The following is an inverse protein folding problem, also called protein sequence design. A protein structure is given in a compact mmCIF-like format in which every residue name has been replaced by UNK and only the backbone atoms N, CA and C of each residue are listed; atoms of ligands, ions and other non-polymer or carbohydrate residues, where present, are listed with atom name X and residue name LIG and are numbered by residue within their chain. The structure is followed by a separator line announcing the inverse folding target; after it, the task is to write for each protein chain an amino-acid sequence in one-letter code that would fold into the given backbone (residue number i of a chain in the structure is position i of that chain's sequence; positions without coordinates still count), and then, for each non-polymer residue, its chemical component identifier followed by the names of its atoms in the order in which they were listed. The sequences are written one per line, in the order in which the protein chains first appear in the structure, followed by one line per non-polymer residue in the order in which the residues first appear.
data_IF_906134261578
#
_entry.id   IF_906134261578
#
_cell.length_a   1.000
_cell.length_b   1.000
_cell.length_c   1.000
_cell.angle_alpha   90.00
_cell.angle_beta   90.00
_cell.angle_gamma   90.00
#
_symmetry.space_group_name_H-M   'P 1'
#
loop_
_entity.id
_entity.type
_entity.pdbx_description
1 polymer ?
#
# COMPACT_ATOMS: atom_id res chain seq x y z
N UNK A 1 29.15 64.39 23.39
CA UNK A 1 30.18 63.93 22.33
C UNK A 1 29.65 62.65 21.69
N UNK A 2 30.14 62.99 20.14
CA UNK A 2 29.54 62.91 19.00
C UNK A 2 29.66 61.37 18.86
N UNK A 3 29.23 60.35 18.68
CA UNK A 3 29.22 58.85 17.76
C UNK A 3 28.31 58.34 16.78
N UNK A 4 28.56 59.52 16.04
CA UNK A 4 28.76 58.62 14.45
C UNK A 4 27.78 57.10 13.91
N UNK A 5 27.22 57.34 13.22
CA UNK A 5 26.62 56.23 12.83
C UNK A 5 27.18 55.09 12.40
N UNK A 6 27.14 53.76 11.67
CA UNK A 6 27.11 53.33 10.46
C UNK A 6 25.42 52.77 10.02
N UNK A 7 25.54 53.01 8.68
CA UNK A 7 24.43 52.26 8.17
C UNK A 7 24.95 51.67 7.21
N UNK A 8 24.37 50.04 7.90
CA UNK A 8 24.19 48.70 7.41
C UNK A 8 22.87 48.66 6.15
N UNK A 9 23.21 49.13 4.94
CA UNK A 9 22.24 48.57 3.65
C UNK A 9 22.15 47.30 4.18
N UNK A 10 21.70 46.41 4.03
CA UNK A 10 20.69 45.67 3.67
C UNK A 10 19.55 45.31 2.57
N UNK A 11 19.66 44.73 1.58
CA UNK A 11 18.70 44.97 0.68
C UNK A 11 17.21 44.01 0.93
N UNK A 12 16.41 45.00 1.20
CA UNK A 12 14.84 44.75 1.73
C UNK A 12 14.55 44.02 0.32
N UNK A 13 14.67 42.44 0.04
CA UNK A 13 13.62 41.96 -0.86
C UNK A 13 12.36 41.72 -0.63
N UNK A 14 11.60 42.86 -0.98
CA UNK A 14 9.87 43.00 -1.09
C UNK A 14 9.85 41.73 -1.94
N UNK A 15 8.87 40.45 -1.69
CA UNK A 15 8.16 39.40 -2.16
C UNK A 15 7.49 40.16 -2.85
N UNK A 16 6.67 41.00 -3.74
CA UNK A 16 5.72 41.19 -3.92
C UNK A 16 4.24 39.34 -3.97
N UNK A 17 3.69 39.59 -3.60
CA UNK A 17 2.69 38.54 -3.83
C UNK A 17 2.13 37.81 -4.76
N UNK A 18 2.03 39.16 -5.45
CA UNK A 18 1.51 38.81 -7.15
C UNK A 18 2.09 38.52 -8.33
N UNK A 19 3.53 38.36 -7.71
CA UNK A 19 4.87 37.70 -8.70
C UNK A 19 4.65 36.41 -8.61
N UNK A 20 4.09 35.74 -7.03
CA UNK A 20 4.60 34.26 -7.04
C UNK A 20 2.75 33.99 -7.64
N UNK A 21 1.87 33.88 -8.11
CA UNK A 21 0.95 34.00 -8.43
C UNK A 21 0.99 33.89 -10.27
N UNK A 22 1.80 34.85 -10.64
CA UNK A 22 1.96 34.00 -11.86
C UNK A 22 2.69 32.91 -12.40
N UNK A 23 4.03 32.90 -11.72
CA UNK A 23 4.65 31.95 -12.00
C UNK A 23 3.67 30.50 -12.12
N UNK A 24 2.89 30.05 -11.23
CA UNK A 24 2.08 28.99 -11.16
C UNK A 24 0.66 29.00 -12.25
N UNK A 25 0.78 29.87 -13.15
CA UNK A 25 -0.45 30.08 -14.33
C UNK A 25 0.76 29.73 -15.70
N UNK A 26 1.63 29.90 -16.19
CA UNK A 26 2.60 29.68 -17.03
C UNK A 26 3.03 29.01 -17.19
N UNK A 27 3.41 27.54 -16.03
CA UNK A 27 3.42 26.25 -15.79
C UNK A 27 2.03 25.28 -15.89
N UNK A 28 0.83 26.22 -15.48
CA UNK A 28 -0.12 24.89 -15.55
C UNK A 28 -0.68 25.29 -17.31
N UNK A 29 -0.32 25.76 -18.18
CA UNK A 29 -0.79 26.45 -18.73
C UNK A 29 -0.15 25.68 -20.54
N UNK A 30 0.85 24.96 -20.50
CA UNK A 30 1.87 24.68 -21.68
C UNK A 30 2.41 22.88 -21.97
N UNK A 31 0.63 22.07 -21.57
CA UNK A 31 1.24 21.10 -22.32
C UNK A 31 -0.70 20.33 -22.59
N UNK A 32 -1.30 21.25 -23.65
CA UNK A 32 -2.47 20.53 -23.97
C UNK A 32 -2.26 20.44 -25.25
N UNK A 33 -1.47 19.40 -26.39
CA UNK A 33 -1.81 19.01 -27.59
C UNK A 33 -2.36 18.10 -27.28
N UNK A 34 -3.49 17.66 -27.96
CA UNK A 34 -4.04 16.13 -28.06
C UNK A 34 -2.95 15.00 -29.15
N UNK A 35 -2.29 14.05 -28.52
CA UNK A 35 -1.43 13.34 -28.79
C UNK A 35 -2.58 11.89 -29.98
N UNK A 36 -2.56 12.06 -30.90
CA UNK A 36 -3.81 10.58 -32.08
C UNK A 36 -3.81 9.74 -30.55
N UNK A 37 -4.73 9.22 -30.37
CA UNK A 37 -4.73 7.92 -29.24
C UNK A 37 -5.00 6.78 -30.46
N UNK A 38 -3.88 5.94 -29.87
CA UNK A 38 -3.67 5.07 -29.85
C UNK A 38 -4.55 4.27 -28.52
N UNK A 39 -5.74 3.75 -29.52
CA UNK A 39 -6.95 3.25 -28.48
C UNK A 39 -6.07 1.99 -27.69
N UNK A 40 -5.42 1.95 -26.68
CA UNK A 40 -4.84 1.15 -25.62
C UNK A 40 -5.95 0.68 -25.30
N UNK A 41 -6.38 -0.53 -25.83
CA UNK A 41 -7.45 -1.49 -24.64
C UNK A 41 -7.15 -1.55 -23.34
N UNK A 42 -7.37 -0.67 -22.50
CA UNK A 42 -7.42 -0.66 -21.30
C UNK A 42 -8.03 -2.04 -20.20
N UNK A 43 -8.85 -2.30 -20.96
CA UNK A 43 -9.73 -3.98 -20.93
C UNK A 43 -8.69 -4.75 -21.03
N UNK A 44 -7.58 -5.03 -21.84
CA UNK A 44 -6.93 -6.44 -22.01
C UNK A 44 -5.74 -6.60 -20.68
N UNK A 45 -5.05 -5.70 -20.35
CA UNK A 45 -4.75 -5.80 -19.05
C UNK A 45 -4.60 -5.81 -17.92
N UNK A 46 -6.09 -5.81 -17.62
CA UNK A 46 -6.90 -6.41 -16.23
C UNK A 46 -7.11 -7.78 -16.51
N UNK A 47 -7.42 -7.94 -17.70
CA UNK A 47 -7.85 -9.65 -18.27
C UNK A 47 -7.14 -10.11 -18.68
N UNK A 48 -5.79 -10.02 -18.86
CA UNK A 48 -4.74 -10.83 -18.57
C UNK A 48 -3.99 -10.83 -17.74
N UNK A 49 -4.12 -9.75 -16.63
CA UNK A 49 -3.50 -10.34 -15.06
C UNK A 49 -4.22 -11.36 -14.60
N UNK A 50 -5.64 -10.85 -14.56
CA UNK A 50 -6.89 -11.60 -13.57
C UNK A 50 -6.88 -13.36 -14.26
N UNK A 51 -6.76 -13.70 -15.31
CA UNK A 51 -6.20 -15.37 -15.50
C UNK A 51 -4.80 -15.87 -15.46
N UNK A 52 -3.88 -14.77 -14.76
CA UNK A 52 -2.52 -15.45 -13.93
C UNK A 52 -3.11 -15.99 -12.19
N UNK A 53 -3.55 -14.85 -11.96
CA UNK A 53 -4.22 -15.16 -10.37
C UNK A 53 -5.34 -15.86 -10.43
N UNK A 54 -5.97 -16.84 -11.41
CA UNK A 54 -6.92 -17.63 -11.11
C UNK A 54 -5.48 -18.72 -11.32
N UNK A 55 -4.28 -18.97 -11.74
CA UNK A 55 -3.97 -20.51 -11.68
C UNK A 55 -2.63 -20.35 -10.30
N UNK A 56 -2.80 -19.64 -9.51
CA UNK A 56 -2.07 -19.62 -8.50
C UNK A 56 -2.65 -19.43 -7.19
N UNK A 57 -2.49 -20.84 -6.38
CA UNK A 57 -3.02 -21.44 -4.82
C UNK A 57 -2.79 -20.37 -4.27
N UNK A 58 -3.41 -19.46 -4.19
CA UNK A 58 -3.19 -18.08 -2.91
C UNK A 58 -3.65 -18.56 -1.65
N UNK A 59 -4.71 -19.39 -1.88
CA UNK A 59 -5.25 -20.21 -0.45
C UNK A 59 -3.91 -21.13 0.44
N UNK A 60 -3.57 -21.88 -0.63
CA UNK A 60 -2.55 -22.69 0.16
C UNK A 60 -1.26 -21.84 0.40
N UNK A 61 -1.13 -20.85 0.04
CA UNK A 61 -0.18 -19.83 -0.21
C UNK A 61 -0.50 -19.03 1.44
N UNK A 62 -1.58 -18.65 1.81
CA UNK A 62 -2.19 -17.49 2.60
C UNK A 62 -2.01 -19.18 4.15
N UNK A 63 -2.52 -19.92 3.82
CA UNK A 63 -2.25 -21.10 5.20
C UNK A 63 -0.92 -21.94 5.28
N UNK A 64 0.16 -21.02 4.62
CA UNK A 64 1.24 -21.56 4.92
C UNK A 64 2.09 -20.16 5.53
N UNK A 65 1.68 -19.24 4.80
CA UNK A 65 1.98 -17.98 5.73
C UNK A 65 1.61 -17.98 6.85
N UNK A 66 0.21 -18.09 7.22
CA UNK A 66 -0.17 -18.13 8.46
C UNK A 66 0.35 -19.13 9.43
N UNK A 67 0.90 -19.82 9.03
CA UNK A 67 2.09 -20.96 9.97
C UNK A 67 3.77 -19.93 10.18
N UNK A 68 3.24 -18.83 9.69
CA UNK A 68 4.75 -18.34 9.81
C UNK A 68 6.25 -18.32 9.31
N UNK A 69 6.03 -19.80 8.00
CA UNK A 69 6.62 -19.63 7.57
C UNK A 69 6.47 -20.39 5.93
N UNK A 70 7.28 -19.55 5.38
CA UNK A 70 7.06 -20.16 3.37
C UNK A 70 8.28 -20.69 2.61
N UNK A 71 8.22 -21.20 1.55
CA UNK A 71 9.45 -21.67 1.36
C UNK A 71 9.41 -20.06 -0.16
N UNK A 72 10.74 -20.50 -0.22
CA UNK A 72 11.18 -19.50 -1.52
C UNK A 72 10.39 -18.87 -2.66
N UNK A 73 9.69 -20.48 -3.38
CA UNK A 73 8.86 -20.61 -4.20
C UNK A 73 7.52 -19.85 -4.42
N UNK A 74 7.58 -19.86 -3.58
CA UNK A 74 5.98 -19.28 -3.35
C UNK A 74 5.96 -17.89 -2.79
N UNK A 75 6.90 -17.51 -1.90
CA UNK A 75 7.40 -15.95 -1.76
C UNK A 75 7.28 -15.19 -3.37
N UNK A 76 8.34 -16.04 -4.18
CA UNK A 76 8.23 -15.92 -5.50
C UNK A 76 6.99 -15.33 -6.08
N UNK A 77 5.88 -16.24 -6.05
CA UNK A 77 4.58 -15.86 -6.60
C UNK A 77 3.68 -14.83 -5.66
N UNK A 78 3.87 -14.84 -4.18
CA UNK A 78 3.92 -13.47 -3.74
C UNK A 78 4.64 -12.58 -4.11
N UNK A 79 5.63 -12.28 -4.60
CA UNK A 79 5.81 -11.49 -5.31
C UNK A 79 5.39 -10.93 -6.29
N UNK A 80 5.37 -11.72 -7.23
CA UNK A 80 4.54 -11.44 -8.43
C UNK A 80 3.19 -11.08 -8.13
N UNK A 81 2.29 -11.57 -7.47
CA UNK A 81 0.84 -10.94 -7.13
C UNK A 81 1.04 -9.67 -6.83
N UNK A 82 2.09 -9.33 -6.34
CA UNK A 82 2.37 -7.97 -5.46
C UNK A 82 2.49 -6.79 -7.07
N UNK A 83 3.39 -7.31 -7.51
CA UNK A 83 3.93 -6.40 -8.48
C UNK A 83 3.13 -6.11 -9.34
N UNK A 84 2.37 -7.23 -9.80
CA UNK A 84 0.73 -6.54 -10.66
C UNK A 84 0.25 -5.68 -10.53
N UNK A 85 -0.01 -5.35 -9.00
CA UNK A 85 -0.78 -4.60 -8.43
C UNK A 85 -0.32 -3.12 -8.28
N UNK A 86 -0.49 -2.44 -9.05
CA UNK A 86 -0.39 -0.99 -9.13
C UNK A 86 -0.93 -0.02 -8.15
N UNK A 87 -0.04 1.10 -7.55
CA UNK A 87 -0.58 1.47 -6.41
C UNK A 87 -2.64 2.35 -6.52
N UNK A 88 -2.72 2.24 -7.71
CA UNK A 88 -4.23 2.95 -8.05
C UNK A 88 -4.44 1.80 -7.78
N UNK A 89 -4.58 0.32 -7.84
CA UNK A 89 -5.88 -0.81 -7.45
C UNK A 89 -5.34 -1.11 -6.17
N UNK A 90 -4.33 -0.99 -5.68
CA UNK A 90 -4.12 -1.38 -4.16
C UNK A 90 -5.18 -0.28 -3.44
N UNK A 91 -5.11 0.80 -4.04
CA UNK A 91 -6.15 2.02 -3.22
C UNK A 91 -7.86 1.75 -3.44
N UNK A 92 -8.16 1.46 -5.24
CA UNK A 92 -9.32 1.28 -5.33
C UNK A 92 -10.22 0.12 -4.68
N UNK A 93 -8.94 -0.88 -4.13
CA UNK A 93 -8.83 -2.50 -3.88
C UNK A 93 -9.58 -2.73 -1.96
N UNK A 94 -8.58 -1.55 -1.27
CA UNK A 94 -9.29 -1.09 -0.13
C UNK A 94 -10.36 -0.29 0.29
N UNK A 95 -10.45 0.75 -0.74
CA UNK A 95 -12.06 1.46 -0.87
C UNK A 95 -12.82 0.21 -0.69
N UNK A 96 -12.94 -0.44 -1.75
CA UNK A 96 -13.44 -2.08 -1.90
C UNK A 96 -13.99 -2.65 -0.72
N UNK A 97 -12.83 -2.75 0.12
CA UNK A 97 -12.58 -3.56 0.81
C UNK A 97 -13.10 -3.22 2.10
N UNK A 98 -13.40 -1.82 2.24
CA UNK A 98 -14.07 -1.19 3.33
C UNK A 98 -15.55 -1.10 3.31
N UNK A 99 -15.67 -1.06 2.02
CA UNK A 99 -17.38 -1.00 1.41
C UNK A 99 -17.98 -1.93 1.46
N UNK A 100 -17.43 -3.45 1.23
CA UNK A 100 -17.12 -4.74 1.58
C UNK A 100 -17.88 -5.34 2.83
N UNK A 101 -17.13 -4.79 3.84
CA UNK A 101 -17.21 -4.87 5.32
C UNK A 101 -18.20 -4.46 5.71
N UNK A 102 -18.45 -2.97 5.48
CA UNK A 102 -19.98 -2.41 5.78
C UNK A 102 -21.14 -3.08 5.09
N UNK A 103 -21.00 -3.50 4.03
CA UNK A 103 -22.19 -3.88 3.50
C UNK A 103 -22.67 -5.37 4.12
N UNK A 104 -21.53 -6.28 4.80
CA UNK A 104 -21.99 -7.55 5.40
C UNK A 104 -21.62 -7.75 6.43
N UNK A 105 -21.44 -6.84 7.68
CA UNK A 105 -21.04 -6.87 9.02
C UNK A 105 -21.77 -5.68 9.36
N UNK A 106 -22.72 -6.07 10.93
CA UNK A 106 -22.93 -5.39 12.01
C UNK A 106 -21.96 -4.55 12.86
N UNK A 107 -20.36 -4.87 12.38
CA UNK A 107 -19.09 -4.60 13.52
C UNK A 107 -18.28 -4.39 12.36
N UNK A 108 -18.37 -3.44 11.25
CA UNK A 108 -17.61 -3.70 10.00
C UNK A 108 -15.64 -3.52 10.69
N UNK A 109 -15.52 -2.56 11.36
CA UNK A 109 -14.80 -1.90 12.03
C UNK A 109 -13.73 -2.85 12.68
N UNK A 110 -14.56 -3.64 13.36
CA UNK A 110 -13.69 -5.02 14.44
C UNK A 110 -12.99 -5.86 12.97
N UNK A 111 -13.72 -6.29 12.16
CA UNK A 111 -13.40 -7.31 10.85
C UNK A 111 -11.95 -6.10 10.11
N UNK A 112 -12.59 -4.97 10.08
CA UNK A 112 -11.16 -4.47 8.78
C UNK A 112 -10.09 -4.72 9.82
N UNK A 113 -10.68 -4.49 11.28
CA UNK A 113 -8.76 -4.13 12.21
C UNK A 113 -8.57 -6.08 12.64
N UNK A 114 -9.53 -6.84 11.98
CA UNK A 114 -8.62 -8.40 11.96
C UNK A 114 -7.97 -8.81 10.65
N UNK A 115 -8.37 -8.22 9.73
CA UNK A 115 -7.66 -8.49 8.27
C UNK A 115 -6.00 -8.26 8.48
N UNK A 116 -5.86 -7.61 9.21
CA UNK A 116 -4.19 -7.39 10.13
C UNK A 116 -4.13 -7.06 11.32
N UNK A 117 -4.74 -8.53 12.15
CA UNK A 117 -4.80 -8.30 13.62
C UNK A 117 -4.02 -7.72 14.60
N UNK A 118 -2.46 -7.68 14.02
CA UNK A 118 -1.76 -7.10 15.14
C UNK A 118 -0.97 -5.71 14.48
N UNK A 119 -1.36 -5.41 13.29
CA UNK A 119 -1.02 -4.00 13.02
C UNK A 119 -1.44 -2.26 12.88
N UNK A 120 -0.62 -2.14 13.83
CA UNK A 120 -1.35 -0.48 13.89
C UNK A 120 -1.42 0.64 12.95
N UNK A 121 -0.71 0.59 12.09
CA UNK A 121 -0.33 1.06 10.92
C UNK A 121 -1.68 0.93 9.72
N UNK A 122 -2.14 -0.59 10.22
CA UNK A 122 -3.86 -0.86 9.24
C UNK A 122 -4.66 -0.74 9.89
N UNK A 123 -4.55 -0.41 11.18
CA UNK A 123 -5.87 0.50 11.88
C UNK A 123 -5.95 1.62 11.60
N UNK A 124 -4.72 2.35 11.45
CA UNK A 124 -4.64 4.12 11.18
C UNK A 124 -5.31 3.92 9.63
N UNK A 125 -4.53 3.32 8.91
CA UNK A 125 -5.39 3.12 7.42
C UNK A 125 -6.86 2.84 6.90
N UNK A 126 -6.91 1.87 7.53
CA UNK A 126 -8.40 1.54 7.69
C UNK A 126 -9.45 3.27 7.92
N UNK A 127 -9.43 3.52 9.06
CA UNK A 127 -9.87 4.71 9.42
C UNK A 127 -9.64 5.63 8.55
N UNK A 128 -8.89 6.00 7.48
CA UNK A 128 -8.25 6.93 6.69
C UNK A 128 -9.25 6.45 5.61
N UNK A 129 -9.09 5.13 4.81
CA UNK A 129 -10.36 4.52 3.99
C UNK A 129 -11.79 4.79 4.19
N UNK A 130 -11.94 4.61 5.78
CA UNK A 130 -13.36 4.45 6.07
C UNK A 130 -14.13 5.89 5.73
N UNK A 131 -13.23 7.02 5.99
CA UNK A 131 -13.25 8.64 6.12
C UNK A 131 -13.56 8.95 4.37
N UNK A 132 -13.04 8.06 3.75
CA UNK A 132 -12.86 8.62 2.53
C UNK A 132 -13.66 7.44 1.62
N UNK A 133 -14.61 6.73 1.63
CA UNK A 133 -15.79 6.27 1.55
C UNK A 133 -16.69 6.98 1.72
N UNK A 134 -16.44 7.72 3.40
CA UNK A 134 -18.04 8.69 3.43
C UNK A 134 -17.85 9.83 2.53
N UNK A 135 -16.75 10.58 2.40
CA UNK A 135 -16.07 11.90 1.40
C UNK A 135 -16.81 11.53 0.22
N UNK A 136 -16.60 10.12 -0.51
CA UNK A 136 -17.06 10.43 -1.42
C UNK A 136 -18.50 9.87 -1.75
N UNK A 137 -19.34 9.78 -0.85
CA UNK A 137 -20.85 9.41 -0.71
C UNK A 137 -21.26 8.40 -0.90
N UNK A 138 -20.01 7.41 -0.55
CA UNK A 138 -20.22 5.86 -0.39
C UNK A 138 -21.10 4.61 0.72
N UNK A 139 -20.86 5.59 1.73
CA UNK A 139 -20.84 5.37 2.74
C UNK A 139 -21.47 6.66 3.54
N UNK A 140 -22.58 6.57 4.61
CA UNK A 140 -23.43 7.54 5.44
C UNK A 140 -22.84 6.74 7.07
N UNK A 141 -22.77 7.65 7.54
CA UNK A 141 -22.87 7.55 9.43
C UNK A 141 -24.08 8.53 9.87
N UNK A 142 -24.90 7.49 10.17
CA UNK A 142 -25.87 7.85 11.05
C UNK A 142 -25.82 7.86 12.39
N UNK A 143 -26.57 8.38 13.15
CA UNK A 143 -26.30 8.32 14.97
C UNK A 143 -25.86 6.78 15.76
N UNK A 144 -26.27 6.02 15.05
CA UNK A 144 -25.78 4.38 15.14
C UNK A 144 -24.86 3.62 14.83
N UNK A 145 -25.16 4.06 13.11
CA UNK A 145 -23.89 2.94 12.58
C UNK A 145 -23.58 3.55 10.81
N UNK A 146 -23.10 3.18 10.53
CA UNK A 146 -22.51 3.00 9.20
C UNK A 146 -22.95 2.37 8.56
N UNK A 147 -23.51 2.73 7.12
CA UNK A 147 -23.62 1.62 6.21
C UNK A 147 -23.35 2.26 5.07
N UNK A 148 -23.30 1.29 4.11
CA UNK A 148 -23.86 1.58 2.37
C UNK A 148 -24.99 2.68 1.68
N UNK A 149 -24.14 3.76 0.91
CA UNK A 149 -25.21 4.27 0.20
C UNK A 149 -25.89 3.54 -1.45
N UNK A 150 -26.68 3.55 -1.64
CA UNK A 150 -27.13 3.48 -3.06
C UNK A 150 -25.76 3.27 -3.99
N UNK A 151 -25.30 4.79 -3.85
CA UNK A 151 -24.16 4.84 -4.17
C UNK A 151 -23.10 3.68 -4.44
N UNK A 152 -22.55 4.03 -3.20
CA UNK A 152 -21.67 3.01 -2.46
C UNK A 152 -22.02 1.39 -2.94
N UNK A 153 -23.15 0.80 -2.80
CA UNK A 153 -23.31 -0.77 -3.18
C UNK A 153 -23.05 0.00 -4.47
N UNK A 154 -23.72 0.32 -5.50
CA UNK A 154 -23.49 0.22 -6.97
C UNK A 154 -21.37 -0.10 -7.58
N UNK A 155 -20.86 0.71 -7.02
CA UNK A 155 -19.54 0.75 -6.94
C UNK A 155 -18.81 -0.61 -6.55
N UNK A 156 -19.25 -0.65 -4.67
CA UNK A 156 -18.94 -2.41 -4.87
C UNK A 156 -19.39 -3.32 -5.83
N UNK A 157 -20.45 -3.49 -6.07
CA UNK A 157 -20.92 -4.48 -7.37
C UNK A 157 -19.93 -4.23 -8.71
N UNK A 158 -19.94 -3.35 -8.97
CA UNK A 158 -18.96 -2.73 -10.20
C UNK A 158 -17.32 -3.56 -9.99
N UNK A 159 -17.18 -2.85 -8.48
CA UNK A 159 -15.66 -3.58 -8.35
C UNK A 159 -16.21 -5.29 -8.01
N UNK A 160 -16.74 -6.00 -7.65
CA UNK A 160 -17.10 -7.60 -8.05
C UNK A 160 -17.12 -7.90 -8.93
N UNK A 161 -17.57 -7.34 -10.04
CA UNK A 161 -18.01 -7.60 -11.45
C UNK A 161 -16.08 -7.51 -12.23
N UNK A 162 -15.51 -6.70 -12.08
CA UNK A 162 -14.45 -6.14 -11.71
C UNK A 162 -13.10 -7.29 -11.46
N UNK A 163 -13.61 -8.40 -10.37
CA UNK A 163 -12.42 -9.12 -9.73
C UNK A 163 -12.44 -8.60 -8.82
N UNK A 164 -12.67 -7.73 -7.87
CA UNK A 164 -12.74 -7.67 -6.35
C UNK A 164 -12.69 -8.67 -5.66
N UNK A 165 -11.89 -9.29 -5.34
CA UNK A 165 -12.51 -10.77 -3.77
C UNK A 165 -11.79 -10.33 -2.71
N UNK A 166 -12.72 -10.33 -1.25
CA UNK A 166 -12.37 -9.48 -0.18
C UNK A 166 -11.56 -10.50 0.74
N UNK A 167 -11.49 -11.64 0.48
CA UNK A 167 -10.68 -12.98 1.00
C UNK A 167 -9.47 -12.97 0.21
N UNK A 168 -9.42 -12.51 -1.45
CA UNK A 168 -7.65 -12.36 -1.74
C UNK A 168 -7.37 -11.08 -1.09
N UNK A 169 -7.91 -9.64 -1.55
CA UNK A 169 -7.61 -8.77 -0.87
C UNK A 169 -6.83 -8.48 0.53
N UNK A 170 -7.76 -9.26 1.31
CA UNK A 170 -7.03 -9.68 2.99
C UNK A 170 -5.85 -10.09 2.85
N UNK A 171 -5.40 -11.41 1.89
CA UNK A 171 -4.33 -11.86 1.81
C UNK A 171 -3.19 -10.79 1.33
N UNK A 172 -3.28 -10.11 0.20
CA UNK A 172 -2.88 -8.93 0.04
C UNK A 172 -2.60 -7.74 0.79
N UNK A 173 -3.21 -7.35 1.67
CA UNK A 173 -3.39 -6.75 3.10
C UNK A 173 -2.64 -7.20 3.95
N UNK A 174 -2.28 -8.24 4.50
CA UNK A 174 -1.28 -9.18 5.39
C UNK A 174 -0.08 -9.06 4.72
N UNK A 175 -0.04 -9.57 3.50
CA UNK A 175 1.86 -9.49 3.10
C UNK A 175 2.57 -8.40 2.72
N UNK A 176 2.00 -7.11 2.65
CA UNK A 176 2.41 -5.51 2.68
C UNK A 176 2.55 -5.47 4.07
N UNK A 177 1.66 -5.48 5.04
CA UNK A 177 2.14 -5.66 6.29
C UNK A 177 2.96 -6.67 7.27
N UNK A 178 3.88 -7.31 6.61
CA UNK A 178 4.38 -8.10 6.81
C UNK A 178 6.22 -8.06 7.09
N UNK A 179 6.95 -7.89 7.88
CA UNK A 179 8.21 -8.48 7.88
C UNK A 179 8.69 -10.01 7.73
N UNK A 180 9.55 -9.89 6.53
CA UNK A 180 9.74 -10.79 5.74
C UNK A 180 11.67 -10.94 6.17
N UNK A 181 12.26 -12.34 6.53
CA UNK A 181 13.05 -12.67 6.89
C UNK A 181 13.71 -14.00 5.90
N UNK A 182 14.48 -13.52 4.70
CA UNK A 182 14.79 -14.64 3.75
C UNK A 182 15.95 -15.03 4.36
N UNK A 183 16.20 -16.95 4.33
CA UNK A 183 17.05 -17.92 4.62
C UNK A 183 17.72 -17.71 3.82
N UNK A 184 19.75 -17.37 3.43
CA UNK A 184 20.40 -17.74 2.37
C UNK A 184 20.73 -19.25 2.32
N UNK A 185 20.30 -19.64 0.70
CA UNK A 185 20.42 -20.96 0.15
C UNK A 185 21.82 -21.25 0.42
N UNK A 186 23.00 -20.50 0.48
CA UNK A 186 24.23 -20.45 0.33
C UNK A 186 24.98 -20.68 1.35
N UNK A 187 24.49 -20.24 2.65
CA UNK A 187 25.10 -20.19 3.99
C UNK A 187 24.29 -19.80 4.98
N UNK A 188 22.95 -20.69 5.57
CA UNK A 188 21.72 -20.48 6.52
C UNK A 188 21.51 -18.68 6.92
N UNK A 189 22.48 -17.71 6.64
CA UNK A 189 22.09 -16.95 7.64
C UNK A 189 20.88 -16.09 6.49
N UNK A 190 20.50 -15.51 7.63
CA UNK A 190 18.78 -14.72 7.51
C UNK A 190 19.03 -13.07 7.22
N UNK A 191 18.54 -13.06 6.38
CA UNK A 191 18.18 -11.36 5.74
C UNK A 191 16.73 -10.91 5.79
N UNK A 192 16.71 -9.52 6.36
CA UNK A 192 15.23 -8.81 6.41
C UNK A 192 15.77 -8.39 5.07
N UNK A 193 14.05 -8.73 4.58
CA UNK A 193 13.76 -8.33 2.95
C UNK A 193 12.04 -7.79 2.94
N UNK A 194 11.64 -7.65 1.99
CA UNK A 194 9.84 -8.17 1.64
C UNK A 194 9.98 -7.89 0.36
N UNK A 195 7.91 -8.75 0.22
CA UNK A 195 7.59 -9.53 -0.78
C UNK A 195 7.86 -8.46 -1.92
N UNK A 196 7.78 -7.23 -2.01
CA UNK A 196 7.89 -6.05 -3.37
C UNK A 196 9.59 -6.30 -4.40
N UNK A 197 10.75 -7.04 -3.05
CA UNK A 197 11.73 -6.82 -3.90
C UNK A 197 11.84 -8.19 -4.22
N UNK A 198 12.52 -8.64 -5.56
CA UNK A 198 12.72 -9.89 -6.32
C UNK A 198 14.36 -10.21 -5.69
N UNK A 199 14.57 -9.54 -5.07
CA UNK A 199 15.78 -10.27 -4.47
C UNK A 199 16.69 -9.32 -3.70
N UNK A 200 17.66 -9.65 -2.66
CA UNK A 200 18.44 -9.35 -1.55
C UNK A 200 19.72 -9.67 -1.52
N UNK A 201 20.71 -8.93 -1.04
CA UNK A 201 22.50 -9.35 -0.18
C UNK A 201 22.16 -9.77 0.97
N UNK A 202 22.65 -11.18 0.65
CA UNK A 202 22.67 -11.90 1.94
C UNK A 202 23.67 -11.47 3.01
N UNK A 203 23.16 -10.95 4.59
CA UNK A 203 24.09 -10.19 5.12
C UNK A 203 25.49 -11.01 5.63
N UNK A 204 25.26 -12.25 5.33
CA UNK A 204 26.50 -13.51 6.20
C UNK A 204 26.89 -13.56 4.80
N UNK A 205 26.89 -14.25 3.44
CA UNK A 205 28.07 -14.06 2.46
C UNK A 205 27.84 -13.38 1.10
N UNK A 206 27.30 -11.67 1.43
CA UNK A 206 26.91 -11.21 0.60
C UNK A 206 26.85 -11.11 -0.76
N UNK A 207 26.43 -12.54 -1.27
CA UNK A 207 25.64 -12.80 -2.11
C UNK A 207 24.31 -12.25 -2.40
N UNK A 208 23.77 -11.70 -3.80
CA UNK A 208 22.46 -11.61 -4.59
C UNK A 208 22.05 -12.77 -4.66
N UNK A 209 20.73 -13.03 -4.09
CA UNK A 209 19.59 -14.39 -3.78
C UNK A 209 18.67 -13.86 -4.22
N UNK A 210 17.87 -14.26 -5.01
CA UNK A 210 16.82 -13.81 -5.30
C UNK A 210 15.84 -14.11 -4.70
N UNK A 211 14.37 -13.72 -4.35
CA UNK A 211 13.35 -14.24 -3.01
C UNK A 211 13.01 -15.74 -3.38
N UNK A 212 12.76 -15.92 -4.81
CA UNK A 212 12.20 -17.28 -4.90
C UNK A 212 13.25 -18.15 -4.40
N UNK A 213 14.72 -18.00 -4.73
CA UNK A 213 15.73 -18.91 -4.31
C UNK A 213 16.12 -19.12 -2.60
N UNK A 214 15.43 -18.47 -2.05
CA UNK A 214 15.20 -18.47 -0.62
C UNK A 214 15.00 -19.97 -0.10
N UNK A 215 15.90 -20.55 0.95
CA UNK A 215 15.44 -22.11 1.35
C UNK A 215 14.28 -21.86 1.96
N UNK A 216 14.04 -20.98 2.92
CA UNK A 216 12.77 -20.13 3.36
C UNK A 216 13.24 -18.90 3.79
N UNK A 217 11.27 -18.30 4.16
CA UNK A 217 11.14 -17.01 4.25
C UNK A 217 10.16 -17.37 5.53
N UNK A 218 10.80 -16.55 6.88
CA UNK A 218 9.80 -16.34 7.80
C UNK A 218 9.51 -15.39 7.83
N UNK A 219 7.88 -15.26 7.96
CA UNK A 219 7.24 -14.28 8.03
C UNK A 219 6.67 -13.84 9.37
N UNK A 220 6.31 -12.48 9.66
CA UNK A 220 6.05 -11.84 11.17
C UNK A 220 5.08 -10.82 10.79
N UNK A 221 3.80 -10.39 11.18
CA UNK A 221 2.80 -9.11 11.39
C UNK A 221 3.97 -8.26 12.17
N UNK A 222 4.53 -7.33 11.29
CA UNK A 222 4.81 -6.51 12.27
C UNK A 222 4.77 -5.79 13.30
N UNK A 223 5.42 -6.04 14.28
CA UNK A 223 5.48 -4.74 15.27
C UNK A 223 6.50 -4.35 15.41
N UNK A 224 7.25 -3.84 14.15
CA UNK A 224 8.25 -3.59 13.83
C UNK A 224 8.57 -1.70 14.67
N UNK A 225 7.84 -1.06 14.92
CA UNK A 225 7.54 0.67 15.64
C UNK A 225 7.24 -0.12 17.00
N UNK A 226 7.71 -0.92 17.60
CA UNK A 226 7.40 -1.07 18.98
C UNK A 226 8.18 -1.74 19.86
N UNK A 227 9.13 -1.86 19.23
CA UNK A 227 10.68 -1.95 19.94
C UNK A 227 10.76 -0.75 20.45
N UNK A 228 10.80 -0.53 21.97
CA UNK A 228 11.36 0.98 22.49
C UNK A 228 12.86 1.21 21.71
N UNK A 229 13.26 1.64 20.85
CA UNK A 229 15.07 2.18 21.83
C UNK A 229 14.84 2.08 22.88
N UNK A 230 15.71 1.03 23.18
CA UNK A 230 16.36 0.74 24.73
C UNK A 230 17.22 1.62 24.42
N UNK A 231 17.47 2.89 25.30
CA UNK A 231 17.89 3.74 25.35
C UNK A 231 19.78 3.07 25.90
N UNK A 232 20.56 3.36 25.33
CA UNK A 232 22.13 2.95 25.12
C UNK A 232 22.34 3.66 26.43
N UNK A 233 22.39 2.60 27.32
CA UNK A 233 22.66 2.86 28.64
C UNK A 233 24.26 2.98 28.83
N UNK A 234 24.66 4.29 28.32
CA UNK A 234 25.92 4.90 28.96
C UNK A 234 26.44 4.10 30.17
#
# INVERSE_FOLDING_TARGET
MVLSAVQSSGPQTSIDPGAFMMLFVVIGGVVAAPLPGKKTDAGSSLSAARLRVHRVDWQRIDRAACQGVLDGADGGLVNGMMRENDVRNVHQSRIALVMDALGRSSSPMLELYAVVENSYEWKGLVLKYFHEVCLLGYAEINERFASLTEKGSAVLEGARAEGFDPAYWGFMERRMHESVSAVCPHCGNTTHTHFFRDDYVCSGCSKRVRLQESEALILRCSDAHLRPRMAASQ
#
